data_IF_916403592985
#
_entry.id   IF_916403592985
#
_cell.length_a   1.000
_cell.length_b   1.000
_cell.length_c   1.000
_cell.angle_alpha   90.00
_cell.angle_beta   90.00
_cell.angle_gamma   90.00
#
_symmetry.space_group_name_H-M   'P 1'
#
loop_
_entity.id
_entity.type
_entity.pdbx_description
1 polymer ?
#
# COMPACT_ATOMS: atom_id res chain seq x y z
N UNK A 1 36.89 -6.40 -18.13
CA UNK A 1 36.34 -6.91 -16.42
C UNK A 1 35.20 -7.79 -16.52
N UNK A 2 35.18 -8.68 -16.07
CA UNK A 2 33.94 -9.20 -15.73
C UNK A 2 32.81 -8.53 -14.74
N UNK A 3 31.62 -7.84 -14.73
CA UNK A 3 31.33 -7.35 -13.54
C UNK A 3 30.54 -8.76 -13.16
N UNK A 4 31.22 -9.35 -11.68
CA UNK A 4 30.60 -10.03 -10.88
C UNK A 4 29.47 -9.31 -9.82
N UNK A 5 28.70 -10.04 -9.67
CA UNK A 5 27.58 -9.53 -9.29
C UNK A 5 27.88 -9.59 -7.56
N UNK A 6 27.74 -9.06 -6.52
CA UNK A 6 27.65 -9.12 -5.33
C UNK A 6 27.51 -9.85 -4.23
N UNK A 7 26.46 -10.23 -4.62
CA UNK A 7 25.90 -11.85 -4.15
C UNK A 7 27.00 -13.43 -4.68
N UNK A 8 27.18 -13.24 -5.83
CA UNK A 8 28.60 -13.96 -6.09
C UNK A 8 29.53 -14.22 -5.06
N UNK A 9 30.11 -12.92 -5.16
CA UNK A 9 31.25 -12.75 -4.16
C UNK A 9 31.02 -13.33 -2.70
N UNK A 10 30.17 -13.17 -2.54
CA UNK A 10 29.27 -13.09 -0.90
C UNK A 10 29.17 -14.96 -1.23
N UNK A 11 28.73 -15.69 -2.08
CA UNK A 11 28.32 -16.89 -2.34
C UNK A 11 29.94 -17.47 -2.35
N UNK A 12 31.30 -16.85 -3.33
CA UNK A 12 32.41 -16.83 -3.11
C UNK A 12 33.34 -16.95 -1.35
N UNK A 13 33.36 -15.97 -0.96
CA UNK A 13 33.54 -16.08 0.37
C UNK A 13 33.23 -17.02 1.68
N UNK A 14 31.55 -17.15 1.36
CA UNK A 14 31.04 -18.52 2.70
C UNK A 14 31.67 -19.55 1.96
N UNK A 15 31.83 -19.91 0.24
CA UNK A 15 32.48 -21.62 -0.35
C UNK A 15 34.10 -21.74 0.61
N UNK A 16 34.53 -20.55 0.39
CA UNK A 16 36.10 -19.98 0.97
C UNK A 16 36.29 -20.37 2.51
N UNK A 17 35.44 -20.27 3.08
CA UNK A 17 35.41 -20.19 5.12
C UNK A 17 34.69 -21.85 4.93
N UNK A 18 33.87 -22.12 4.16
CA UNK A 18 33.39 -23.55 4.45
C UNK A 18 34.24 -24.77 4.30
N UNK A 19 35.50 -24.38 3.26
CA UNK A 19 36.92 -25.22 2.99
C UNK A 19 37.58 -25.77 4.23
N UNK A 20 37.73 -24.42 5.22
CA UNK A 20 38.56 -24.26 6.69
C UNK A 20 37.79 -24.55 7.59
N UNK A 21 36.60 -25.02 8.02
CA UNK A 21 35.65 -24.65 8.99
C UNK A 21 35.36 -26.12 9.40
N UNK A 22 35.45 -26.69 10.64
CA UNK A 22 34.30 -27.73 11.68
C UNK A 22 34.05 -28.14 10.87
N UNK A 23 32.89 -29.49 11.09
CA UNK A 23 32.03 -30.14 10.34
C UNK A 23 30.67 -29.12 10.98
N UNK A 24 30.18 -28.78 12.16
CA UNK A 24 28.86 -28.30 12.13
C UNK A 24 28.99 -26.54 11.75
N UNK A 25 29.99 -25.61 11.71
CA UNK A 25 30.26 -24.82 11.01
C UNK A 25 30.03 -24.75 9.53
N UNK A 26 30.75 -25.70 8.45
CA UNK A 26 30.52 -26.61 7.19
C UNK A 26 29.02 -26.63 7.00
N UNK A 27 28.41 -27.01 8.34
CA UNK A 27 26.45 -27.89 8.03
C UNK A 27 25.80 -26.23 7.77
N UNK A 28 26.29 -25.22 8.88
CA UNK A 28 25.88 -23.77 9.22
C UNK A 28 25.80 -23.48 7.39
N UNK A 29 27.03 -23.02 6.69
CA UNK A 29 27.20 -22.44 5.81
C UNK A 29 26.40 -22.72 4.66
N UNK A 30 26.22 -24.57 4.62
CA UNK A 30 25.45 -25.13 3.85
C UNK A 30 24.50 -24.60 3.51
N UNK A 31 23.27 -24.36 4.90
CA UNK A 31 22.15 -23.59 4.99
C UNK A 31 22.38 -21.90 4.70
N UNK A 32 23.50 -21.38 4.85
CA UNK A 32 23.35 -20.29 4.52
C UNK A 32 23.52 -19.88 2.90
N UNK A 33 24.28 -20.45 2.13
CA UNK A 33 24.41 -21.11 0.89
C UNK A 33 23.43 -21.47 0.10
N UNK A 34 22.34 -22.30 0.88
CA UNK A 34 21.19 -22.33 0.13
C UNK A 34 19.86 -21.27 0.37
N UNK A 35 19.35 -21.03 1.48
CA UNK A 35 18.82 -19.57 1.59
C UNK A 35 19.12 -18.46 0.98
N UNK A 36 20.93 -18.10 0.15
CA UNK A 36 21.54 -16.96 -0.35
C UNK A 36 20.84 -17.10 -2.27
N UNK A 37 20.58 -18.77 -2.04
CA UNK A 37 19.89 -18.95 -3.47
C UNK A 37 18.36 -19.28 -3.86
N UNK A 38 17.97 -18.87 -2.87
CA UNK A 38 16.25 -18.63 -2.83
C UNK A 38 16.24 -17.22 -3.29
N UNK A 39 15.24 -17.49 -4.46
CA UNK A 39 14.92 -15.37 -5.07
C UNK A 39 14.04 -14.84 -4.06
N UNK A 40 13.71 -15.05 -2.67
CA UNK A 40 13.15 -14.88 -1.70
C UNK A 40 13.73 -14.52 -0.71
N UNK A 41 14.54 -14.22 -0.67
CA UNK A 41 15.79 -13.63 0.09
C UNK A 41 15.28 -12.85 1.29
N UNK A 42 14.49 -12.17 1.41
CA UNK A 42 13.72 -11.01 2.03
C UNK A 42 12.23 -11.45 2.52
N UNK A 43 11.44 -12.73 1.72
CA UNK A 43 10.53 -12.99 2.48
C UNK A 43 10.57 -13.59 4.06
N UNK A 44 9.85 -13.55 5.08
CA UNK A 44 9.88 -13.98 6.12
C UNK A 44 9.99 -15.78 6.06
N UNK A 45 10.50 -16.23 7.10
CA UNK A 45 9.67 -17.90 7.12
C UNK A 45 8.95 -18.06 8.03
N UNK A 46 7.92 -18.96 8.47
CA UNK A 46 7.04 -19.02 9.48
C UNK A 46 7.33 -20.57 10.27
N UNK A 47 6.86 -19.94 11.53
CA UNK A 47 6.78 -20.84 12.39
C UNK A 47 5.61 -21.74 12.39
N UNK A 48 5.68 -22.89 12.58
CA UNK A 48 4.27 -23.87 12.20
C UNK A 48 3.19 -23.53 13.57
N UNK A 49 4.06 -23.56 14.97
CA UNK A 49 3.46 -23.02 16.10
C UNK A 49 2.53 -22.16 16.60
N UNK A 50 2.40 -20.67 15.97
CA UNK A 50 2.13 -19.56 16.33
C UNK A 50 1.06 -19.47 15.30
N UNK A 51 -0.24 -19.08 15.64
CA UNK A 51 -1.74 -19.19 15.46
C UNK A 51 -1.72 -19.60 13.73
N UNK A 52 -2.70 -20.72 13.51
CA UNK A 52 -2.65 -20.82 12.47
C UNK A 52 -3.76 -19.77 11.01
N UNK A 53 -4.52 -19.08 11.97
CA UNK A 53 -4.89 -17.97 11.47
C UNK A 53 -4.29 -16.76 11.13
N UNK A 54 -2.90 -16.70 11.53
CA UNK A 54 -1.95 -15.78 11.33
C UNK A 54 -1.51 -16.40 9.64
N UNK A 55 -0.80 -17.40 9.54
CA UNK A 55 -0.79 -17.81 8.71
C UNK A 55 -1.03 -17.46 7.59
N UNK A 56 -2.32 -18.12 7.61
CA UNK A 56 -3.46 -17.77 6.28
C UNK A 56 -3.25 -16.10 5.51
N UNK A 57 -3.35 -15.47 6.86
CA UNK A 57 -3.85 -13.72 6.38
C UNK A 57 -2.63 -13.55 5.49
N UNK A 58 -1.07 -14.03 6.35
CA UNK A 58 0.01 -13.46 5.80
C UNK A 58 0.48 -13.83 4.11
N UNK A 59 0.12 -15.46 4.09
CA UNK A 59 0.04 -16.00 3.23
C UNK A 59 -0.56 -15.09 1.49
N UNK A 60 -1.86 -14.93 2.12
CA UNK A 60 -2.62 -14.26 1.07
C UNK A 60 -2.30 -12.87 0.90
N UNK A 61 -1.36 -12.28 1.57
CA UNK A 61 -0.62 -11.00 1.23
C UNK A 61 0.69 -11.04 0.73
N UNK A 62 1.60 -12.10 0.93
CA UNK A 62 2.79 -12.62 0.24
C UNK A 62 2.87 -13.30 -0.28
N UNK A 63 1.53 -13.73 -1.14
CA UNK A 63 1.80 -15.21 -2.18
C UNK A 63 1.87 -14.33 -3.77
N UNK A 64 3.24 -14.70 -4.18
CA UNK A 64 3.30 -14.24 -5.59
C UNK A 64 2.73 -14.64 -6.37
N UNK A 65 2.15 -14.47 -7.97
CA UNK A 65 1.54 -15.26 -8.59
C UNK A 65 1.97 -16.64 -8.85
N UNK A 66 3.65 -17.04 -9.11
CA UNK A 66 3.94 -17.73 -9.78
C UNK A 66 3.63 -19.20 -9.61
N UNK A 67 1.99 -19.64 -9.73
CA UNK A 67 2.25 -21.22 -9.79
C UNK A 67 1.59 -21.59 -10.90
N UNK A 68 1.96 -21.54 -12.11
CA UNK A 68 1.88 -22.09 -13.49
C UNK A 68 1.11 -23.54 -13.56
N UNK A 69 -0.18 -23.72 -13.88
CA UNK A 69 -0.72 -24.28 -14.83
C UNK A 69 -0.91 -24.45 -16.07
N UNK A 70 -0.94 -24.93 -16.84
CA UNK A 70 -0.52 -25.02 -18.57
C UNK A 70 -2.02 -25.30 -19.08
N UNK A 71 -2.97 -24.75 -19.28
CA UNK A 71 -3.18 -24.80 -20.84
C UNK A 71 -4.95 -24.48 -20.73
N UNK A 72 -5.69 -23.36 -21.51
CA UNK A 72 -6.13 -23.60 -23.03
C UNK A 72 -6.19 -22.14 -23.64
N UNK A 73 -6.52 -22.13 -24.75
CA UNK A 73 -6.84 -20.85 -25.52
C UNK A 73 -8.30 -20.63 -25.58
N UNK A 74 -8.71 -19.47 -25.20
CA UNK A 74 -9.71 -18.68 -25.42
C UNK A 74 -9.85 -17.49 -25.93
N UNK A 75 -10.79 -17.68 -26.79
CA UNK A 75 -10.98 -16.28 -27.83
C UNK A 75 -10.96 -14.58 -27.62
N UNK A 76 -10.39 -14.13 -27.98
CA UNK A 76 -10.41 -12.47 -27.71
C UNK A 76 -11.40 -12.07 -28.19
N UNK A 77 -12.60 -11.40 -27.36
CA UNK A 77 -14.10 -10.71 -27.49
C UNK A 77 -13.67 -9.39 -27.15
N UNK A 78 -13.53 -8.55 -27.93
CA UNK A 78 -13.39 -6.77 -27.42
C UNK A 78 -14.90 -6.66 -26.76
N UNK A 79 -14.78 -6.21 -25.82
CA UNK A 79 -16.11 -5.63 -25.39
C UNK A 79 -15.79 -4.12 -25.76
N UNK A 80 -16.96 -3.23 -26.05
CA UNK A 80 -17.02 -2.10 -26.29
C UNK A 80 -16.73 -1.39 -24.91
N UNK A 81 -16.60 -0.12 -24.69
CA UNK A 81 -16.33 0.68 -23.23
C UNK A 81 -17.96 0.95 -23.82
N UNK A 82 -18.76 0.82 -23.02
CA UNK A 82 -19.80 1.60 -22.65
C UNK A 82 -19.44 3.21 -22.61
N UNK A 83 -20.35 4.09 -22.92
CA UNK A 83 -20.13 5.64 -22.90
C UNK A 83 -20.69 5.73 -21.21
N UNK A 84 -20.02 6.89 -20.27
CA UNK A 84 -20.70 6.68 -19.38
C UNK A 84 -21.93 7.52 -19.47
N UNK A 85 -23.09 7.53 -18.40
CA UNK A 85 -24.12 7.53 -18.26
C UNK A 85 -24.49 9.05 -17.39
N UNK A 86 -24.66 10.27 -18.55
CA UNK A 86 -25.45 11.34 -18.60
C UNK A 86 -25.35 11.80 -17.83
N UNK A 87 -24.94 12.07 -16.70
CA UNK A 87 -25.73 12.34 -15.15
C UNK A 87 -24.46 13.00 -14.33
N UNK A 88 -23.32 13.78 -15.12
CA UNK A 88 -22.77 14.18 -13.96
C UNK A 88 -23.65 15.43 -13.09
N UNK A 89 -23.22 15.86 -11.81
CA UNK A 89 -23.99 16.85 -10.95
C UNK A 89 -23.77 18.32 -11.81
N UNK A 90 -24.13 19.36 -11.22
CA UNK A 90 -24.11 20.66 -11.76
C UNK A 90 -22.62 21.29 -10.85
N UNK A 91 -21.41 21.80 -11.25
CA UNK A 91 -20.48 21.73 -10.36
C UNK A 91 -20.11 22.76 -9.40
N UNK A 92 -20.72 22.59 -7.83
CA UNK A 92 -20.84 23.20 -6.70
C UNK A 92 -19.54 23.82 -6.85
N UNK A 93 -19.61 24.93 -6.51
CA UNK A 93 -18.10 25.74 -5.96
C UNK A 93 -17.18 25.15 -4.71
N UNK A 94 -16.30 25.37 -4.40
CA UNK A 94 -15.33 25.40 -3.08
C UNK A 94 -16.08 26.11 -1.76
N UNK A 95 -16.67 27.15 -2.90
CA UNK A 95 -17.45 28.51 -2.07
C UNK A 95 -18.82 27.56 -1.63
N UNK A 96 -19.37 26.81 -2.11
CA UNK A 96 -21.06 26.58 -2.23
C UNK A 96 -21.17 25.50 -1.56
N UNK A 97 -20.20 24.88 -0.48
CA UNK A 97 -20.23 23.49 -0.43
C UNK A 97 -21.50 23.34 0.97
N UNK A 98 -22.22 22.38 0.92
CA UNK A 98 -23.44 22.15 1.81
C UNK A 98 -22.60 22.09 3.31
N UNK A 99 -23.36 23.14 4.35
CA UNK A 99 -22.87 23.16 5.38
C UNK A 99 -22.46 21.46 6.34
N UNK A 100 -23.28 20.66 6.29
CA UNK A 100 -22.65 19.56 6.64
C UNK A 100 -21.39 18.98 6.02
N UNK A 101 -20.96 18.66 5.01
CA UNK A 101 -19.95 18.44 4.53
C UNK A 101 -19.34 19.28 4.91
N UNK A 102 -19.29 20.32 4.80
CA UNK A 102 -18.34 21.64 5.01
C UNK A 102 -17.92 21.52 6.57
N UNK A 103 -19.10 20.96 7.25
CA UNK A 103 -18.82 20.67 9.11
C UNK A 103 -17.51 19.60 9.01
N UNK A 104 -17.83 18.38 8.44
CA UNK A 104 -17.42 16.98 8.20
C UNK A 104 -16.12 17.12 8.02
N UNK A 105 -15.68 18.32 6.80
CA UNK A 105 -14.48 18.39 6.46
C UNK A 105 -13.38 19.45 7.22
N UNK A 106 -13.82 19.98 8.64
CA UNK A 106 -13.33 21.15 8.96
C UNK A 106 -11.99 20.92 10.12
N UNK A 107 -11.76 19.63 10.22
CA UNK A 107 -10.69 19.32 11.01
C UNK A 107 -9.66 18.05 10.62
N UNK A 108 -9.61 18.73 8.92
CA UNK A 108 -8.36 17.75 8.46
C UNK A 108 -7.34 17.68 8.28
N UNK A 109 -6.99 18.46 9.57
CA UNK A 109 -5.42 18.66 9.83
C UNK A 109 -4.86 17.59 10.79
N UNK A 110 -6.02 17.13 11.86
CA UNK A 110 -5.74 16.06 13.03
C UNK A 110 -5.96 14.80 12.24
N UNK A 111 -4.94 13.77 13.07
CA UNK A 111 -5.15 12.57 13.14
C UNK A 111 -6.93 11.86 13.19
N UNK A 112 -7.45 12.48 14.61
CA UNK A 112 -8.57 12.16 14.62
C UNK A 112 -9.73 12.56 13.34
N UNK A 113 -10.32 11.74 12.99
CA UNK A 113 -11.13 12.60 11.72
C UNK A 113 -11.93 11.40 11.52
N UNK A 114 -13.29 12.15 11.12
CA UNK A 114 -14.57 11.17 10.98
C UNK A 114 -14.80 10.92 9.85
N UNK A 115 -13.95 9.76 9.01
CA UNK A 115 -14.69 9.65 7.59
C UNK A 115 -15.40 8.89 6.73
N UNK A 116 -16.16 8.49 8.38
CA UNK A 116 -17.22 7.64 7.97
C UNK A 116 -18.59 8.98 7.86
N UNK A 117 -18.67 9.65 8.90
CA UNK A 117 -19.58 11.15 8.62
C UNK A 117 -19.43 11.98 7.50
N UNK A 118 -18.09 11.82 6.56
CA UNK A 118 -17.89 12.29 5.25
C UNK A 118 -18.19 12.05 4.30
N UNK A 119 -18.19 10.40 4.54
CA UNK A 119 -18.88 9.41 3.91
C UNK A 119 -20.50 9.51 3.81
N UNK A 120 -20.91 9.61 5.05
CA UNK A 120 -22.69 9.86 4.98
C UNK A 120 -22.86 11.49 4.53
N UNK A 121 -21.87 12.46 4.89
CA UNK A 121 -22.21 13.94 4.56
C UNK A 121 -22.08 14.01 2.96
N UNK A 122 -21.36 13.79 2.23
CA UNK A 122 -21.24 13.68 0.66
C UNK A 122 -21.70 12.32 -0.47
N UNK A 123 -22.66 11.74 0.67
CA UNK A 123 -23.31 10.24 -0.16
C UNK A 123 -22.25 9.74 -0.83
N UNK A 124 -21.31 8.83 -0.45
CA UNK A 124 -20.38 8.22 -0.44
C UNK A 124 -19.27 8.79 -1.71
N UNK A 125 -19.07 10.09 -1.21
CA UNK A 125 -18.03 11.16 -2.24
C UNK A 125 -17.24 11.92 -1.48
N UNK A 126 -16.53 11.09 -0.22
CA UNK A 126 -15.59 11.99 0.30
C UNK A 126 -13.95 12.12 -0.35
N UNK A 127 -13.79 11.37 -1.15
CA UNK A 127 -12.56 11.95 -2.21
C UNK A 127 -12.78 13.08 -2.78
N UNK A 128 -13.92 13.55 -3.28
CA UNK A 128 -13.76 14.62 -4.28
C UNK A 128 -13.66 15.92 -3.42
N UNK A 129 -14.81 15.82 -2.21
CA UNK A 129 -14.86 17.01 -1.32
C UNK A 129 -13.32 17.31 -0.48
N UNK A 130 -12.69 16.07 0.03
CA UNK A 130 -11.61 16.34 0.93
C UNK A 130 -10.39 16.92 0.02
N UNK A 131 -10.15 15.90 -0.88
CA UNK A 131 -9.19 15.92 -1.69
C UNK A 131 -9.20 17.30 -2.89
N UNK A 132 -10.26 17.94 -3.17
CA UNK A 132 -10.64 19.65 -3.45
C UNK A 132 -9.70 20.18 -1.97
N UNK A 133 -9.98 20.63 -1.01
CA UNK A 133 -10.15 21.42 0.60
C UNK A 133 -8.60 20.53 0.52
N UNK A 134 -8.24 19.66 0.79
CA UNK A 134 -6.63 19.03 0.37
C UNK A 134 -5.33 19.94 -0.47
N UNK A 135 -5.77 19.70 -1.38
CA UNK A 135 -4.85 20.18 -2.79
C UNK A 135 -5.23 21.55 -2.84
N UNK A 136 -5.99 22.49 -2.24
CA UNK A 136 -6.06 23.16 -2.06
C UNK A 136 -5.13 24.00 -0.89
N UNK A 137 -4.93 23.25 0.16
CA UNK A 137 -4.28 23.88 1.12
C UNK A 137 -2.96 23.37 1.17
N UNK A 138 -2.59 22.49 0.03
CA UNK A 138 -1.05 22.45 0.05
C UNK A 138 -0.36 23.04 -1.57
N UNK A 139 -1.79 24.31 -2.16
CA UNK A 139 -1.54 24.74 -3.16
C UNK A 139 -0.64 23.96 -4.30
N UNK A 140 -1.40 22.93 -4.98
CA UNK A 140 -1.49 22.06 -5.98
C UNK A 140 -1.58 22.13 -7.32
N UNK A 141 -2.88 23.52 -7.64
CA UNK A 141 -3.13 23.76 -8.38
C UNK A 141 -2.31 24.75 -9.41
N UNK A 142 -1.42 25.44 -8.14
CA UNK A 142 -0.65 26.75 -8.46
C UNK A 142 0.66 26.01 -8.74
N UNK A 143 0.92 24.76 -8.51
CA UNK A 143 2.35 23.89 -8.84
C UNK A 143 2.04 23.22 -10.51
N UNK A 144 1.21 22.22 -10.22
CA UNK A 144 0.98 22.28 -11.75
C UNK A 144 0.12 22.97 -12.65
N UNK A 145 -0.04 24.54 -12.47
CA UNK A 145 -0.46 25.67 -13.18
C UNK A 145 -1.92 24.90 -13.49
N UNK A 146 -2.83 24.46 -12.87
CA UNK A 146 -4.35 24.35 -13.41
C UNK A 146 -5.28 24.87 -12.70
N UNK A 147 -6.38 24.22 -13.59
CA UNK A 147 -7.63 25.30 -12.52
C UNK A 147 -8.40 24.57 -11.23
N UNK A 148 -9.20 24.73 -10.69
CA UNK A 148 -9.84 24.16 -9.84
C UNK A 148 -11.10 23.59 -10.10
N UNK A 149 -11.60 24.20 -11.55
CA UNK A 149 -12.55 23.59 -12.46
C UNK A 149 -11.86 21.93 -13.40
N UNK A 150 -10.59 22.14 -13.36
CA UNK A 150 -9.90 20.88 -13.61
C UNK A 150 -9.44 19.99 -13.03
N UNK A 151 -9.30 20.47 -11.53
CA UNK A 151 -9.12 19.56 -10.37
C UNK A 151 -10.17 19.14 -9.86
N UNK A 152 -11.54 19.65 -10.05
CA UNK A 152 -12.78 18.75 -9.52
C UNK A 152 -13.02 17.89 -10.93
N UNK A 153 -12.93 18.24 -11.56
CA UNK A 153 -13.33 17.70 -13.11
C UNK A 153 -12.52 15.67 -12.88
N UNK A 154 -11.59 16.58 -12.31
CA UNK A 154 -10.10 15.04 -12.49
C UNK A 154 -11.02 14.44 -10.98
N UNK A 155 -10.93 14.81 -10.17
CA UNK A 155 -11.15 14.18 -8.66
C UNK A 155 -12.74 13.56 -8.88
N UNK A 156 -13.66 14.00 -9.61
CA UNK A 156 -15.27 13.52 -10.52
C UNK A 156 -14.70 12.41 -11.13
N UNK A 157 -13.95 12.21 -11.83
CA UNK A 157 -13.64 11.14 -12.92
C UNK A 157 -12.55 9.84 -12.28
N UNK A 158 -11.91 10.61 -11.28
CA UNK A 158 -10.98 9.58 -10.13
C UNK A 158 -12.11 8.81 -9.39
N UNK A 159 -13.29 9.25 -8.45
CA UNK A 159 -13.89 9.23 -7.70
C UNK A 159 -14.99 8.08 -8.19
N UNK A 160 -15.22 8.50 -9.49
CA UNK A 160 -16.45 7.64 -10.06
C UNK A 160 -15.59 5.85 -10.49
N UNK A 161 -14.59 6.34 -10.75
CA UNK A 161 -13.83 4.52 -10.94
C UNK A 161 -13.67 4.06 -10.03
N UNK A 162 -13.91 4.24 -8.55
CA UNK A 162 -13.77 3.60 -7.46
C UNK A 162 -15.16 2.56 -7.06
N UNK A 163 -15.23 1.71 -7.45
CA UNK A 163 -16.31 0.61 -6.70
C UNK A 163 -16.96 0.90 -5.74
N UNK A 164 -17.86 1.55 -5.64
CA UNK A 164 -18.95 1.68 -4.39
C UNK A 164 -19.37 0.81 -3.40
N UNK A 165 -19.54 -0.12 -4.52
CA UNK A 165 -20.04 -1.66 -3.78
C UNK A 165 -19.04 -2.52 -3.39
N UNK A 166 -17.70 -2.24 -3.22
CA UNK A 166 -16.69 -2.12 -2.68
C UNK A 166 -16.84 -2.54 -0.69
N UNK A 167 -16.45 -3.25 -0.08
CA UNK A 167 -16.56 -3.12 1.78
C UNK A 167 -15.47 -2.53 1.90
N UNK A 168 -14.94 -2.27 1.41
CA UNK A 168 -13.63 -1.27 2.04
C UNK A 168 -11.90 -0.33 0.74
N UNK A 169 -12.04 -1.03 -0.86
CA UNK A 169 -11.16 -0.79 -1.40
C UNK A 169 -12.35 -0.04 -2.24
N UNK A 170 -12.83 1.52 -1.86
CA UNK A 170 -13.55 2.24 -2.42
C UNK A 170 -13.15 4.05 -2.53
N UNK A 171 -13.95 5.16 -2.59
CA UNK A 171 -13.36 6.24 -2.24
C UNK A 171 -13.51 6.61 -1.19
N UNK A 172 -14.05 5.85 -0.10
CA UNK A 172 -13.82 6.27 1.29
C UNK A 172 -12.38 5.75 1.57
N UNK A 173 -12.28 4.56 1.25
CA UNK A 173 -10.23 4.37 1.46
C UNK A 173 -9.48 5.20 1.29
N UNK A 174 -9.61 5.48 -0.26
CA UNK A 174 -8.39 6.52 -0.99
C UNK A 174 -8.69 7.76 -0.56
N UNK A 175 -10.01 8.22 0.38
CA UNK A 175 -10.06 9.22 1.15
C UNK A 175 -9.44 9.40 2.47
N UNK A 176 -9.34 8.15 3.12
CA UNK A 176 -8.64 8.40 4.39
C UNK A 176 -7.38 8.04 3.98
N UNK A 177 -6.38 7.37 3.49
CA UNK A 177 -5.53 7.33 2.78
C UNK A 177 -4.83 8.53 2.27
N UNK A 178 -5.69 9.20 1.76
CA UNK A 178 -5.39 11.06 1.18
C UNK A 178 -5.18 11.66 2.24
N UNK A 179 -5.94 11.38 3.62
CA UNK A 179 -6.18 12.26 4.56
C UNK A 179 -4.55 11.91 5.74
N UNK A 180 -4.69 10.40 5.66
CA UNK A 180 -3.04 10.30 6.15
C UNK A 180 -1.88 10.55 5.73
N UNK A 181 -2.03 10.58 4.33
CA UNK A 181 -0.87 11.29 3.56
C UNK A 181 -0.65 12.60 3.69
N UNK A 182 -1.75 13.36 3.68
CA UNK A 182 -1.90 14.66 4.09
C UNK A 182 -1.26 15.01 5.56
N UNK A 183 -1.65 14.39 6.42
CA UNK A 183 -0.94 14.36 8.04
C UNK A 183 0.23 13.74 7.82
N UNK A 184 0.84 13.00 7.26
CA UNK A 184 2.80 13.19 7.60
C UNK A 184 3.10 14.03 7.05
N UNK A 185 2.82 14.15 5.27
CA UNK A 185 3.44 15.86 4.60
C UNK A 185 2.98 17.23 5.76
N UNK A 186 2.29 16.86 6.54
CA UNK A 186 2.18 17.94 7.58
C UNK A 186 3.44 17.83 8.45
N UNK A 187 3.83 16.57 8.80
CA UNK A 187 4.95 17.16 9.99
C UNK A 187 6.26 17.72 9.42
N UNK A 188 6.88 18.45 10.61
CA UNK A 188 8.09 19.20 10.16
C UNK A 188 9.02 18.54 9.35
N UNK A 189 9.47 17.24 9.92
CA UNK A 189 10.64 16.48 9.42
C UNK A 189 10.65 15.88 7.79
N UNK A 190 9.39 16.21 7.76
CA UNK A 190 9.05 15.79 6.38
C UNK A 190 9.06 16.97 5.02
N UNK A 191 8.60 18.14 5.70
CA UNK A 191 8.35 19.31 5.36
C UNK A 191 10.24 19.73 4.94
N UNK A 192 10.82 19.74 6.04
CA UNK A 192 12.08 19.46 5.89
C UNK A 192 13.30 18.67 4.96
N UNK A 193 12.52 17.53 4.68
CA UNK A 193 13.66 16.42 3.61
C UNK A 193 12.81 16.14 2.59
N UNK A 194 11.36 16.48 2.01
CA UNK A 194 10.74 16.27 0.86
C UNK A 194 10.41 17.49 0.15
N UNK A 195 11.34 17.59 -1.06
CA UNK A 195 10.95 18.50 -2.00
C UNK A 195 9.28 18.80 -2.73
N UNK A 196 9.25 20.02 -3.05
CA UNK A 196 7.15 20.29 -3.48
C UNK A 196 6.75 19.40 -4.55
N UNK A 197 7.51 18.55 -5.28
CA UNK A 197 7.20 18.07 -6.24
C UNK A 197 7.25 16.69 -5.55
N UNK A 198 7.69 15.47 -4.64
CA UNK A 198 7.08 15.22 -3.71
C UNK A 198 6.08 15.06 -2.98
N UNK A 199 6.01 15.79 -2.66
CA UNK A 199 4.60 16.21 -1.87
C UNK A 199 3.32 16.31 -2.92
N UNK A 200 3.59 16.32 -4.24
CA UNK A 200 2.41 17.02 -4.90
C UNK A 200 2.30 15.40 -5.12
N UNK A 201 3.70 14.45 -6.06
CA UNK A 201 3.06 12.98 -5.88
C UNK A 201 2.40 12.22 -5.39
N UNK A 202 2.91 12.49 -4.30
CA UNK A 202 2.40 11.48 -2.83
C UNK A 202 0.85 11.66 -2.61
N UNK A 203 0.67 13.21 -3.13
CA UNK A 203 -0.67 13.42 -2.54
C UNK A 203 -1.94 12.89 -3.86
N UNK A 204 -0.97 12.87 -5.03
CA UNK A 204 -1.87 12.66 -6.46
C UNK A 204 -2.03 11.02 -5.85
N UNK A 205 -0.32 10.38 -5.72
CA UNK A 205 -0.59 9.17 -6.09
C UNK A 205 -1.57 8.33 -4.72
N UNK A 206 -1.95 8.84 -3.31
CA UNK A 206 -2.63 9.01 -2.66
C UNK A 206 -4.47 8.19 -2.80
N UNK A 207 -4.56 9.63 -3.90
CA UNK A 207 -6.14 9.37 -4.26
C UNK A 207 -6.25 8.41 -5.02
N UNK A 208 -5.08 8.18 -6.10
CA UNK A 208 -5.37 6.89 -7.33
C UNK A 208 -5.08 5.30 -7.08
N UNK A 209 -4.44 5.69 -6.17
CA UNK A 209 -3.93 4.02 -5.87
C UNK A 209 -4.53 2.51 -5.50
N UNK A 210 -5.49 2.94 -5.89
CA UNK A 210 -6.51 1.59 -6.07
C UNK A 210 -7.84 1.91 -6.94
N UNK A 211 -7.71 2.92 -7.95
CA UNK A 211 -8.77 3.07 -8.42
C UNK A 211 -9.05 1.77 -9.69
N UNK A 212 -10.26 1.76 -9.74
CA UNK A 212 -10.84 0.69 -10.76
C UNK A 212 -10.61 -0.86 -9.57
N UNK A 213 -10.43 -1.03 -8.46
CA UNK A 213 -10.07 -2.29 -7.63
C UNK A 213 -11.25 -2.90 -7.50
N UNK A 214 -10.92 -4.35 -8.40
CA UNK A 214 -12.20 -5.45 -8.42
C UNK A 214 -12.86 -6.02 -7.13
N UNK A 215 -12.12 -5.62 -5.25
CA UNK A 215 -12.72 -6.07 -3.86
C UNK A 215 -11.97 -7.44 -4.29
N UNK A 216 -11.18 -7.72 -4.64
CA UNK A 216 -10.21 -9.21 -5.35
C UNK A 216 -8.74 -9.18 -5.27
N UNK A 217 -7.84 -10.12 -4.27
CA UNK A 217 -6.46 -9.49 -4.56
C UNK A 217 -5.62 -9.99 -6.18
N UNK A 218 -4.48 -9.41 -6.57
CA UNK A 218 -3.82 -10.07 -7.18
C UNK A 218 -3.37 -11.40 -7.52
N UNK A 219 -3.47 -11.96 -6.71
CA UNK A 219 -3.07 -13.81 -6.46
C UNK A 219 -4.71 -14.37 -7.15
N UNK A 220 -6.23 -14.02 -6.58
CA UNK A 220 -6.98 -14.34 -7.29
C UNK A 220 -7.14 -13.69 -8.75
N UNK A 221 -6.86 -12.63 -9.33
CA UNK A 221 -6.73 -12.71 -10.53
C UNK A 221 -6.12 -13.51 -11.42
N UNK A 222 -5.03 -13.62 -10.79
CA UNK A 222 -3.83 -14.40 -11.50
C UNK A 222 -4.24 -16.45 -11.40
N UNK A 223 -4.98 -16.78 -10.20
CA UNK A 223 -5.67 -17.99 -10.41
C UNK A 223 -6.70 -17.80 -11.21
N UNK A 224 -7.50 -17.46 -11.23
CA UNK A 224 -9.01 -17.59 -12.34
C UNK A 224 -8.44 -16.78 -13.52
N UNK A 225 -7.42 -16.30 -13.75
CA UNK A 225 -7.02 -16.72 -15.68
C UNK A 225 -7.43 -14.77 -15.85
N UNK A 226 -7.46 -13.92 -15.41
CA UNK A 226 -8.60 -12.97 -15.36
C UNK A 226 -7.86 -11.81 -16.23
N UNK A 227 -8.52 -11.36 -17.41
CA UNK A 227 -7.94 -10.36 -18.44
C UNK A 227 -7.07 -9.06 -17.71
N UNK A 228 -7.01 -8.93 -16.60
CA UNK A 228 -5.94 -7.80 -16.04
C UNK A 228 -4.48 -8.69 -15.91
N UNK A 229 -4.74 -9.95 -15.26
CA UNK A 229 -3.54 -10.89 -14.59
C UNK A 229 -2.93 -10.97 -16.05
N UNK A 230 -3.64 -11.21 -17.01
CA UNK A 230 -2.99 -11.82 -18.28
C UNK A 230 -2.54 -10.40 -19.17
N UNK A 231 -3.14 -9.46 -18.78
CA UNK A 231 -2.35 -7.77 -19.32
C UNK A 231 -1.84 -7.38 -18.81
N UNK A 232 -1.16 -8.08 -17.30
CA UNK A 232 0.16 -7.57 -16.22
C UNK A 232 1.10 -8.68 -16.45
N UNK A 233 0.65 -10.02 -17.23
CA UNK A 233 1.78 -10.96 -16.80
C UNK A 233 1.94 -11.63 -15.42
N UNK A 234 0.70 -11.15 -14.52
CA UNK A 234 0.72 -11.76 -13.18
C UNK A 234 1.53 -11.55 -11.80
N UNK A 235 2.59 -10.02 -12.62
CA UNK A 235 3.34 -9.05 -11.86
C UNK A 235 2.42 -7.75 -10.97
N UNK A 236 2.70 -7.93 -10.56
CA UNK A 236 2.01 -6.31 -9.87
C UNK A 236 0.59 -6.28 -10.60
N UNK A 237 -0.70 -6.87 -10.56
CA UNK A 237 -1.15 -7.19 -11.50
C UNK A 237 -2.43 -5.59 -11.05
N UNK A 238 -2.80 -5.38 -9.99
CA UNK A 238 -3.69 -4.17 -9.47
C UNK A 238 -3.11 -3.00 -9.60
N UNK A 239 -1.69 -2.33 -9.20
CA UNK A 239 -1.11 -1.61 -8.49
C UNK A 239 -0.37 -0.96 -10.43
N UNK A 240 -0.13 -2.20 -10.79
CA UNK A 240 0.55 -1.40 -12.39
C UNK A 240 -1.52 -1.02 -13.06
N UNK A 241 -2.94 -1.57 -12.58
CA UNK A 241 -3.82 -1.19 -13.65
C UNK A 241 -4.03 0.21 -13.01
N UNK A 242 -4.29 0.42 -11.14
CA UNK A 242 -4.36 1.51 -11.04
C UNK A 242 -3.33 2.90 -11.42
N UNK A 243 -2.60 2.36 -11.70
CA UNK A 243 -1.65 3.53 -11.71
C UNK A 243 -1.81 3.81 -13.23
N UNK A 244 -1.91 2.96 -14.55
CA UNK A 244 -2.23 2.71 -15.67
C UNK A 244 -3.48 3.42 -16.16
N UNK A 245 -4.51 2.95 -15.49
CA UNK A 245 -6.07 3.99 -15.48
C UNK A 245 -6.44 5.13 -15.26
N UNK A 246 -5.48 5.83 -13.89
CA UNK A 246 -5.29 6.99 -13.28
C UNK A 246 -4.80 7.70 -14.67
N UNK A 247 -3.73 7.65 -15.05
CA UNK A 247 -2.92 8.40 -16.31
C UNK A 247 -3.59 8.28 -17.18
N UNK A 248 -4.69 7.19 -17.97
CA UNK A 248 -5.56 7.10 -18.90
C UNK A 248 -6.66 8.16 -18.50
N UNK A 249 -7.51 8.02 -17.59
CA UNK A 249 -8.92 8.61 -17.11
C UNK A 249 -8.05 10.01 -17.40
N UNK A 250 -6.75 10.88 -16.94
CA UNK A 250 -6.32 11.93 -17.10
C UNK A 250 -6.37 12.40 -18.07
N UNK A 251 -5.47 11.73 -19.30
CA UNK A 251 -5.15 12.06 -20.35
C UNK A 251 -5.73 12.23 -21.21
N UNK A 252 -6.95 11.49 -21.27
CA UNK A 252 -8.11 11.15 -22.35
C UNK A 252 -9.23 12.65 -22.59
N UNK A 253 -9.16 13.13 -21.19
CA UNK A 253 -9.96 14.21 -21.30
C UNK A 253 -9.41 15.91 -20.85
N UNK A 254 -9.09 17.01 -21.82
CA UNK A 254 -8.78 17.86 -21.70
C UNK A 254 -9.08 18.83 -20.52
N UNK A 255 -10.40 18.38 -20.33
CA UNK A 255 -10.92 19.36 -18.61
C UNK A 255 -10.92 18.31 -17.33
N UNK A 256 -10.01 17.04 -17.56
CA UNK A 256 -9.87 16.55 -16.53
C UNK A 256 -7.96 16.25 -16.46
N UNK A 257 -7.25 17.05 -17.58
CA UNK A 257 -5.99 16.69 -17.32
C UNK A 257 -5.34 17.95 -16.75
N UNK A 258 -5.13 17.13 -15.39
CA UNK A 258 -4.52 17.90 -14.23
C UNK A 258 -3.34 18.31 -14.56
N UNK A 259 -2.12 17.80 -15.79
CA UNK A 259 -0.69 18.02 -15.76
C UNK A 259 -0.48 18.56 -17.28
N UNK A 260 -2.09 18.92 -17.97
CA UNK A 260 -1.83 19.68 -19.39
C UNK A 260 -0.59 20.93 -19.13
N UNK A 261 -0.57 21.35 -18.33
CA UNK A 261 0.19 23.22 -18.91
C UNK A 261 1.10 22.69 -17.73
N UNK A 262 1.87 21.56 -17.35
CA UNK A 262 3.73 21.10 -16.54
C UNK A 262 4.43 21.39 -17.79
N UNK A 263 5.72 21.68 -17.55
CA UNK A 263 6.57 21.48 -18.29
C UNK A 263 7.41 19.82 -18.99
N UNK A 264 7.63 19.41 -19.89
CA UNK A 264 7.59 17.94 -20.26
C UNK A 264 8.12 17.24 -19.16
N UNK A 265 9.81 17.68 -18.91
CA UNK A 265 10.50 17.77 -18.18
C UNK A 265 10.00 16.83 -15.99
N UNK A 266 9.33 18.24 -15.88
CA UNK A 266 8.63 18.47 -14.63
C UNK A 266 7.69 17.53 -14.33
N UNK A 267 6.49 16.95 -15.74
CA UNK A 267 5.91 16.41 -15.96
C UNK A 267 6.33 14.74 -15.84
N UNK A 268 7.49 14.40 -16.63
CA UNK A 268 8.21 13.35 -16.86
C UNK A 268 8.57 12.63 -15.11
N UNK A 269 9.16 13.40 -14.19
CA UNK A 269 9.82 13.47 -13.15
C UNK A 269 8.72 13.05 -12.12
N UNK A 270 7.14 13.89 -11.74
CA UNK A 270 6.11 13.67 -11.47
C UNK A 270 5.59 12.16 -11.70
N UNK A 271 5.14 12.36 -12.92
CA UNK A 271 4.67 10.75 -13.70
C UNK A 271 5.40 9.57 -12.88
N UNK A 272 6.69 9.79 -12.61
CA UNK A 272 7.54 8.47 -12.11
C UNK A 272 7.39 8.55 -10.59
N UNK A 273 7.42 9.60 -9.89
CA UNK A 273 7.48 9.52 -8.54
C UNK A 273 5.66 9.05 -7.97
N UNK A 274 4.66 9.68 -9.21
CA UNK A 274 3.60 8.67 -8.66
C UNK A 274 3.66 7.37 -8.88
N UNK A 275 3.51 6.55 -10.04
CA UNK A 275 3.74 5.31 -10.37
C UNK A 275 4.92 5.12 -9.46
N UNK A 276 6.01 5.10 -8.89
CA UNK A 276 7.03 4.50 -8.05
C UNK A 276 6.10 4.35 -7.04
N UNK A 277 5.10 5.36 -6.74
CA UNK A 277 4.78 5.31 -5.40
C UNK A 277 3.33 4.28 -4.85
N UNK A 278 2.69 4.38 -6.46
CA UNK A 278 1.95 3.57 -6.62
C UNK A 278 2.40 2.05 -6.47
N UNK A 279 3.36 1.77 -7.07
CA UNK A 279 3.67 -0.04 -7.54
C UNK A 279 4.77 -0.05 -6.24
N UNK A 280 4.98 0.46 -4.80
CA UNK A 280 5.06 0.48 -3.69
C UNK A 280 4.49 0.47 -2.71
N UNK A 281 2.59 0.43 -3.13
CA UNK A 281 1.50 -0.34 -2.44
C UNK A 281 1.15 -1.84 -1.92
N UNK A 282 2.01 -2.61 -3.24
CA UNK A 282 2.25 -3.59 -3.67
C UNK A 282 2.83 -4.85 -2.11
N UNK A 283 1.42 -5.22 -1.48
CA UNK A 283 2.21 -6.04 -0.30
C UNK A 283 3.02 -6.84 -0.58
N UNK A 284 3.76 -7.59 -1.15
CA UNK A 284 5.05 -8.85 -1.62
C UNK A 284 6.19 -7.92 -1.49
N UNK A 285 5.79 -6.58 -1.79
CA UNK A 285 7.42 -5.80 -1.57
C UNK A 285 7.30 -5.20 0.02
N UNK A 286 6.47 -5.00 0.85
CA UNK A 286 6.34 -4.20 2.45
C UNK A 286 7.49 -4.68 2.80
N UNK A 287 8.37 -5.54 2.77
CA UNK A 287 9.41 -6.03 3.84
C UNK A 287 10.50 -5.54 2.89
N UNK A 288 11.11 -5.61 1.54
CA UNK A 288 11.80 -4.75 0.75
C UNK A 288 11.68 -3.30 1.26
N UNK A 289 10.71 -2.74 1.34
CA UNK A 289 10.16 -1.34 1.54
C UNK A 289 10.97 -0.67 2.71
N UNK A 290 10.00 -1.99 3.56
CA UNK A 290 10.38 -1.53 5.69
C UNK A 290 12.19 -1.45 5.55
N UNK A 291 12.53 -2.28 5.34
CA UNK A 291 14.15 -2.86 5.54
C UNK A 291 14.88 -1.66 4.78
N UNK A 292 14.85 -1.76 3.44
CA UNK A 292 15.29 -0.48 2.69
C UNK A 292 15.46 1.20 3.95
N UNK A 293 14.13 1.41 3.95
CA UNK A 293 13.68 2.71 4.91
C UNK A 293 14.58 2.60 6.32
N UNK A 294 14.77 1.49 6.85
CA UNK A 294 15.61 1.38 8.17
C UNK A 294 17.02 1.11 7.78
N UNK A 295 17.25 0.94 6.85
CA UNK A 295 18.79 0.84 6.17
C UNK A 295 19.31 2.36 6.09
N UNK A 296 17.92 3.32 5.40
CA UNK A 296 18.84 4.41 5.76
C UNK A 296 18.27 5.40 6.57
N UNK A 297 17.80 5.20 7.63
CA UNK A 297 17.52 5.52 8.88
C UNK A 297 18.65 5.71 9.73
N UNK A 298 18.87 4.17 9.80
CA UNK A 298 20.01 3.94 10.95
C UNK A 298 20.99 3.51 10.79
N UNK A 299 21.62 5.02 9.71
CA UNK A 299 22.74 4.95 9.11
C UNK A 299 23.17 6.61 9.29
N UNK A 300 23.45 6.76 11.20
CA UNK A 300 24.25 7.83 11.34
C UNK A 300 25.60 8.13 10.60
N UNK A 301 25.77 9.14 11.01
CA UNK A 301 27.74 9.39 10.33
C UNK A 301 28.64 8.47 11.46
N UNK A 302 28.94 7.44 11.37
CA UNK A 302 30.43 6.76 11.53
C UNK A 302 30.44 5.35 11.47
N UNK A 303 32.02 5.08 11.75
CA UNK A 303 32.80 3.85 11.30
C UNK A 303 32.78 2.19 11.68
N UNK A 304 32.81 1.45 11.13
CA UNK A 304 33.12 -0.26 11.81
C UNK A 304 33.37 -0.32 13.30
N UNK A 305 32.05 -1.33 12.87
CA UNK A 305 31.74 -2.36 14.17
C UNK A 305 30.71 -3.22 13.86
N UNK A 306 31.18 -4.49 14.34
CA UNK A 306 30.64 -5.90 14.73
C UNK A 306 29.05 -6.26 14.94
N UNK A 307 29.04 -7.31 13.75
CA UNK A 307 28.25 -8.80 14.41
C UNK A 307 28.08 -8.83 16.20
N UNK A 308 27.05 -9.84 16.71
CA UNK A 308 26.39 -10.79 15.97
C UNK A 308 25.47 -10.84 17.81
N UNK A 309 24.05 -11.81 17.74
CA UNK A 309 23.58 -12.98 17.15
C UNK A 309 22.23 -13.03 17.75
N UNK A 310 21.28 -12.89 16.99
CA UNK A 310 19.80 -14.11 16.98
C UNK A 310 19.11 -13.40 16.06
N UNK A 311 17.64 -14.78 15.45
CA UNK A 311 17.34 -15.73 16.06
C UNK A 311 17.62 -16.95 14.95
N UNK A 312 17.12 -18.25 15.75
CA UNK A 312 17.28 -19.73 14.98
C UNK A 312 15.79 -20.03 15.24
N UNK A 313 15.63 -21.47 14.05
CA UNK A 313 14.47 -22.26 14.25
C UNK A 313 13.52 -21.79 13.11
N UNK A 314 12.75 -22.90 12.80
CA UNK A 314 12.27 -24.08 12.14
C UNK A 314 12.19 -24.56 10.71
N UNK A 315 12.04 -25.92 10.85
CA UNK A 315 12.18 -26.28 9.31
C UNK A 315 10.51 -26.46 8.29
N UNK A 316 10.26 -26.67 7.34
CA UNK A 316 9.56 -26.53 5.96
C UNK A 316 7.78 -26.23 6.53
N UNK A 317 6.82 -27.27 5.51
CA UNK A 317 6.68 -26.14 3.83
C UNK A 317 5.03 -25.92 3.71
N UNK A 318 5.15 -24.70 2.56
CA UNK A 318 4.20 -23.60 1.91
C UNK A 318 2.70 -24.59 1.88
N UNK A 319 2.08 -23.85 1.93
CA UNK A 319 0.48 -23.23 1.04
C UNK A 319 -0.76 -23.24 2.26
N UNK A 320 -1.52 -21.96 1.41
CA UNK A 320 -2.36 -21.33 2.39
C UNK A 320 -3.89 -22.20 2.53
N UNK A 321 -5.16 -22.27 2.99
CA UNK A 321 -6.74 -21.93 2.90
C UNK A 321 -7.29 -20.53 2.87
N UNK A 322 -8.18 -20.37 2.00
CA UNK A 322 -8.79 -19.36 2.30
C UNK A 322 -9.50 -18.98 3.09
N UNK A 323 -9.21 -17.24 3.25
CA UNK A 323 -10.49 -16.40 4.76
C UNK A 323 -11.83 -16.86 4.78
N UNK A 324 -11.76 -18.05 5.35
CA UNK A 324 -13.74 -18.42 5.56
C UNK A 324 -14.15 -17.68 6.66
N UNK A 325 -15.23 -17.07 6.43
CA UNK A 325 -16.16 -16.91 7.69
C UNK A 325 -16.78 -17.27 8.71
N UNK A 326 -16.83 -18.75 8.65
CA UNK A 326 -17.42 -19.32 9.59
C UNK A 326 -16.02 -19.78 10.78
N UNK A 327 -15.04 -19.79 10.30
CA UNK A 327 -13.35 -20.20 10.99
C UNK A 327 -13.03 -19.09 11.31
N UNK A 328 -12.70 -17.64 10.56
CA UNK A 328 -12.24 -16.30 11.44
C UNK A 328 -12.73 -15.83 12.42
N UNK A 329 -11.32 -15.65 13.45
CA UNK A 329 -11.98 -14.78 14.53
C UNK A 329 -10.89 -12.99 13.89
N UNK A 330 -11.91 -12.35 13.84
CA UNK A 330 -11.44 -10.93 13.64
C UNK A 330 -10.58 -10.33 14.70
N UNK A 331 -10.43 -10.50 15.88
CA UNK A 331 -9.77 -10.23 16.53
C UNK A 331 -8.30 -10.82 16.75
N UNK A 332 -7.97 -11.92 16.89
CA UNK A 332 -6.82 -13.12 15.70
C UNK A 332 -6.33 -12.45 14.66
N UNK A 333 -6.99 -12.00 13.80
CA UNK A 333 -6.03 -11.91 12.40
C UNK A 333 -5.92 -10.38 12.47
N UNK A 334 -6.81 -9.67 13.45
CA UNK A 334 -6.07 -7.87 13.78
C UNK A 334 -4.62 -7.97 14.18
N UNK A 335 -4.96 -8.99 15.53
CA UNK A 335 -3.83 -9.02 16.12
C UNK A 335 -2.78 -9.23 15.14
N UNK A 336 -2.57 -10.79 14.74
CA UNK A 336 -1.55 -11.22 13.88
C UNK A 336 -1.00 -9.99 12.83
N UNK A 337 -2.30 -9.12 12.06
CA UNK A 337 -1.86 -8.15 11.26
C UNK A 337 -1.24 -6.74 11.61
N UNK A 338 -1.21 -6.51 13.09
CA UNK A 338 -0.82 -5.28 13.82
C UNK A 338 0.85 -5.92 14.21
N UNK A 339 0.68 -7.14 14.91
CA UNK A 339 1.94 -7.56 15.37
C UNK A 339 3.11 -8.05 14.32
N UNK A 340 2.69 -8.42 13.05
CA UNK A 340 3.22 -8.58 11.42
C UNK A 340 3.69 -7.97 10.43
N UNK A 341 2.82 -6.92 10.59
CA UNK A 341 2.98 -5.83 9.34
C UNK A 341 3.28 -4.17 9.72
N UNK A 342 2.32 -4.08 11.04
CA UNK A 342 2.28 -2.68 11.52
C UNK A 342 3.27 -2.14 12.19
N UNK A 343 3.87 -2.83 13.41
CA UNK A 343 4.35 -2.79 14.31
C UNK A 343 5.84 -2.38 14.02
N UNK A 344 6.31 -3.20 13.18
CA UNK A 344 8.12 -3.01 13.27
C UNK A 344 7.92 -1.01 11.87
N UNK A 345 7.01 -1.14 10.98
CA UNK A 345 7.09 -0.18 9.61
C UNK A 345 6.64 1.06 10.97
N UNK A 346 5.47 1.14 11.57
CA UNK A 346 4.82 2.35 12.71
C UNK A 346 6.35 2.48 13.81
N UNK A 347 6.67 1.75 14.24
CA UNK A 347 8.23 1.97 15.26
C UNK A 347 9.26 2.71 14.09
N UNK A 348 9.67 2.16 13.22
CA UNK A 348 10.22 2.52 11.94
C UNK A 348 9.88 4.37 11.25
N UNK A 349 8.90 4.74 11.42
CA UNK A 349 8.13 5.81 10.81
C UNK A 349 7.91 6.71 11.89
N UNK A 350 7.24 6.25 13.40
CA UNK A 350 7.76 7.11 14.42
C UNK A 350 8.98 7.43 14.76
N UNK A 351 9.94 6.85 14.58
CA UNK A 351 11.54 6.77 14.89
C UNK A 351 12.25 8.12 14.20
N UNK A 352 11.48 8.00 12.81
CA UNK A 352 12.10 9.11 12.23
C UNK A 352 10.96 10.14 12.15
N UNK A 353 9.95 10.49 12.15
CA UNK A 353 8.94 11.44 12.03
C UNK A 353 8.27 12.19 13.04
N UNK A 354 8.45 11.26 14.44
CA UNK A 354 7.80 11.64 15.66
C UNK A 354 6.28 11.36 15.90
N UNK A 355 5.73 9.76 16.02
CA UNK A 355 4.02 10.13 15.82
C UNK A 355 3.74 9.66 16.66
N UNK A 356 3.18 10.19 18.38
CA UNK A 356 3.20 10.09 19.40
C UNK A 356 1.28 9.36 19.63
N UNK A 357 0.49 10.12 18.85
CA UNK A 357 -1.09 9.92 19.25
C UNK A 357 -0.72 8.81 18.22
N UNK A 358 -0.45 8.76 16.94
CA UNK A 358 -0.87 7.13 16.37
C UNK A 358 -0.21 5.95 17.00
N UNK A 359 1.38 6.02 17.66
CA UNK A 359 2.00 4.78 18.45
C UNK A 359 0.67 4.49 19.71
N UNK A 360 0.10 5.35 20.28
CA UNK A 360 -0.66 5.45 21.19
C UNK A 360 -2.05 5.04 20.91
N UNK A 361 -2.83 5.55 19.82
CA UNK A 361 -3.62 4.75 19.39
C UNK A 361 -3.97 3.14 18.41
N UNK A 362 -2.17 2.67 18.09
CA UNK A 362 -1.69 1.51 18.00
C UNK A 362 -2.14 0.58 19.38
N UNK A 363 -1.14 0.66 20.18
CA UNK A 363 -1.39 0.34 21.71
C UNK A 363 -2.65 0.22 21.91
N UNK A 364 -3.14 1.25 22.19
CA UNK A 364 -4.95 0.95 22.84
C UNK A 364 -5.34 0.41 21.43
N UNK A 365 -5.52 0.39 20.44
CA UNK A 365 -6.25 -0.82 19.35
C UNK A 365 -5.74 -2.47 19.50
N UNK A 366 -4.46 -2.75 19.45
CA UNK A 366 -3.68 -3.98 20.32
C UNK A 366 -4.63 -4.45 21.51
N UNK A 367 -4.84 -3.53 22.24
CA UNK A 367 -5.09 -3.83 23.30
C UNK A 367 -6.66 -3.92 23.64
N UNK A 368 -7.36 -3.29 22.68
CA UNK A 368 -9.13 -3.58 22.59
C UNK A 368 -8.99 -4.92 21.94
N UNK A 369 -8.14 -5.45 20.65
CA UNK A 369 -7.84 -6.73 20.44
C UNK A 369 -8.01 -7.39 21.10
N UNK A 370 -7.03 -7.51 22.06
CA UNK A 370 -6.60 -8.67 22.66
C UNK A 370 -7.48 -9.18 24.03
N UNK A 371 -8.32 -7.89 24.60
CA UNK A 371 -9.13 -8.05 24.88
C UNK A 371 -10.54 -8.79 24.74
N UNK A 372 -10.97 -8.42 22.97
CA UNK A 372 -11.93 -9.33 22.51
C UNK A 372 -11.47 -10.77 22.57
N UNK A 373 -10.39 -11.33 21.89
CA UNK A 373 -9.77 -12.25 22.10
C UNK A 373 -9.55 -13.21 23.07
N UNK A 374 -9.08 -12.41 24.64
CA UNK A 374 -9.83 -13.25 25.78
C UNK A 374 -10.84 -13.61 25.88
N UNK A 375 -11.86 -12.69 25.69
CA UNK A 375 -13.40 -13.18 25.65
C UNK A 375 -14.01 -13.91 24.52
N UNK A 376 -12.98 -14.81 23.81
CA UNK A 376 -13.47 -15.71 22.47
C UNK A 376 -13.97 -15.32 21.77
N UNK A 377 -14.65 -13.49 21.37
CA UNK A 377 -15.61 -12.84 20.69
C UNK A 377 -14.70 -12.97 19.08
N UNK A 378 -15.21 -13.20 18.62
CA UNK A 378 -15.29 -13.45 16.81
C UNK A 378 -15.56 -12.03 16.34
N UNK A 379 -16.29 -11.45 16.44
CA UNK A 379 -16.80 -9.96 16.02
C UNK A 379 -15.97 -8.91 16.33
N UNK A 380 -16.25 -7.77 15.26
CA UNK A 380 -15.48 -6.41 15.57
C UNK A 380 -16.28 -5.83 16.86
N UNK A 381 -17.05 -5.93 17.38
CA UNK A 381 -17.64 -5.71 18.40
C UNK A 381 -18.72 -7.06 19.32
N UNK A 382 -18.55 -6.50 20.70
CA UNK A 382 -19.43 -7.20 21.75
C UNK A 382 -20.67 -7.61 21.70
N UNK A 383 -21.23 -8.52 21.50
CA UNK A 383 -22.74 -8.42 21.89
C UNK A 383 -23.23 -7.14 22.94
N UNK A 384 -24.50 -6.02 22.38
CA UNK A 384 -24.85 -5.51 23.11
C UNK A 384 -25.26 -5.64 24.45
N UNK A 385 -25.37 -4.70 25.67
CA UNK A 385 -25.71 -5.02 26.78
C UNK A 385 -27.12 -5.08 27.06
#
# INVERSE_FOLDING_TARGET
MMIEAPITKVINIINTAQENSPVPVTEALNRVLEILRTTELYSPQFSPEDDPHATDLVGGLMSDGLRRFSGNEYVLATKNLQPPSENIPTPISLHDIPPRIAMAIENEEQWDFDIFELEAATQNRPLTYLGLKTFARFGICEFLKCSEATLRSWFQIIEANYHSSNPYHNSTHSADVLHATAYFLSRNKIKETLDRIDVVAALIAAAIHDVDHPGRTNSFLCNSGNELAVLYNDTAVLESHHAALAFQLTLENDKCNIFKNMDRNDYRTLRQAIIDMVLATEMTRHFEHVNRFNNSISKPFKEQGHETDEEKQLDLPVVMPVFDRNTCSIPKSQISFIDYFVTDMFDAWHAFVKLPVLMQHLDNNLKYWKGLDEKQLRSLRPPPE
#
